data_IF_071426215163
#
_entry.id   IF_071426215163
#
_cell.length_a   1.000
_cell.length_b   1.000
_cell.length_c   1.000
_cell.angle_alpha   90.00
_cell.angle_beta   90.00
_cell.angle_gamma   90.00
#
_symmetry.space_group_name_H-M   'P 1'
#
loop_
_entity.id
_entity.type
_entity.pdbx_description
1 polymer ?
#
# COMPACT_ATOMS: atom_id res chain seq x y z
N UNK A 1 16.19 -31.43 5.57
CA UNK A 1 15.67 -30.35 6.66
C UNK A 1 15.30 -29.33 5.79
N UNK A 2 14.22 -29.13 5.15
CA UNK A 2 13.72 -28.33 4.00
C UNK A 2 13.07 -26.97 5.49
N UNK A 3 14.37 -26.04 5.73
CA UNK A 3 13.76 -24.94 5.93
C UNK A 3 13.42 -23.96 4.44
N UNK A 4 11.85 -24.51 4.69
CA UNK A 4 10.99 -23.22 3.30
C UNK A 4 11.07 -22.23 4.19
N UNK A 5 12.53 -21.69 3.88
CA UNK A 5 12.16 -20.14 3.82
C UNK A 5 11.03 -19.36 3.02
N UNK A 6 9.97 -19.23 3.42
CA UNK A 6 9.13 -18.29 2.81
C UNK A 6 9.54 -16.93 3.04
N UNK A 7 9.87 -17.10 1.70
CA UNK A 7 10.38 -15.86 0.60
C UNK A 7 8.90 -14.96 0.79
N UNK A 8 8.67 -14.10 1.79
CA UNK A 8 8.03 -12.85 1.85
C UNK A 8 8.88 -12.15 1.31
N UNK A 9 8.61 -12.26 0.05
CA UNK A 9 9.25 -11.12 -1.20
C UNK A 9 8.36 -9.34 -0.28
N UNK A 10 8.84 -8.35 -0.15
CA UNK A 10 8.31 -7.33 0.49
C UNK A 10 7.65 -7.16 -0.74
N UNK A 11 6.33 -7.32 -0.22
CA UNK A 11 5.43 -6.42 -1.14
C UNK A 11 4.73 -5.10 -0.90
N UNK A 12 5.03 -4.22 -2.04
CA UNK A 12 4.21 -3.01 -1.72
C UNK A 12 3.01 -2.53 -2.51
N UNK A 13 1.94 -2.39 -2.08
CA UNK A 13 0.67 -1.83 -2.30
C UNK A 13 0.87 -0.05 -2.71
N UNK A 14 0.03 0.14 -3.08
CA UNK A 14 -0.80 1.77 -3.42
C UNK A 14 -2.37 2.04 -3.13
N UNK A 15 -2.83 2.55 -1.73
CA UNK A 15 -3.43 2.56 -1.35
C UNK A 15 -4.38 4.57 -1.34
N UNK A 16 -4.97 4.54 -2.21
CA UNK A 16 -5.84 5.89 -2.57
C UNK A 16 -7.02 6.02 -2.20
N UNK A 17 -7.35 7.22 -1.55
CA UNK A 17 -8.64 7.65 -0.61
C UNK A 17 -8.49 9.23 -0.70
N UNK A 18 -10.08 9.60 -0.31
CA UNK A 18 -10.28 10.91 -0.04
C UNK A 18 -10.26 11.20 1.37
N UNK A 19 -8.96 12.73 1.15
CA UNK A 19 -8.71 13.19 2.50
C UNK A 19 -10.14 13.98 3.15
N UNK A 20 -10.81 13.46 4.36
CA UNK A 20 -12.01 13.96 4.43
C UNK A 20 -11.50 14.50 6.10
N UNK A 21 -11.61 15.91 6.73
CA UNK A 21 -11.83 15.68 7.99
C UNK A 21 -12.80 15.89 8.31
N UNK A 22 -14.01 15.22 8.08
CA UNK A 22 -15.05 14.75 8.32
C UNK A 22 -15.82 13.03 8.44
N UNK A 23 -16.28 12.94 9.30
CA UNK A 23 -16.41 11.56 10.28
C UNK A 23 -16.98 10.33 9.23
N UNK A 24 -17.56 11.01 7.82
CA UNK A 24 -18.36 10.48 7.06
C UNK A 24 -17.28 9.03 6.45
N UNK A 25 -17.57 8.23 6.85
CA UNK A 25 -16.86 6.98 5.55
C UNK A 25 -17.12 7.14 4.21
N UNK A 26 -16.13 8.00 3.63
CA UNK A 26 -16.29 8.05 2.15
C UNK A 26 -16.25 6.57 1.53
N UNK A 27 -16.87 5.99 0.23
CA UNK A 27 -17.02 4.63 -0.14
C UNK A 27 -15.71 4.33 -0.67
N UNK A 28 -14.54 4.42 -0.88
CA UNK A 28 -13.31 4.95 -1.45
C UNK A 28 -11.85 4.93 -1.23
N UNK A 29 -11.33 3.45 -0.76
CA UNK A 29 -10.09 3.02 -0.69
C UNK A 29 -10.01 2.16 -2.35
N UNK A 30 -9.33 3.21 -3.02
CA UNK A 30 -8.75 2.30 -4.62
C UNK A 30 -7.37 1.83 -3.92
N UNK A 31 -7.26 0.28 -4.38
CA UNK A 31 -5.90 -0.41 -3.83
C UNK A 31 -4.86 -0.58 -5.26
N UNK A 32 -4.05 -0.39 -5.33
CA UNK A 32 -3.35 -1.26 -6.57
C UNK A 32 -2.17 -1.92 -5.81
N UNK A 33 -1.99 -2.80 -6.53
CA UNK A 33 -0.70 -3.90 -6.37
C UNK A 33 -0.71 -5.25 -6.51
N UNK A 34 -0.06 -6.14 -6.05
CA UNK A 34 1.13 -5.79 -5.38
C UNK A 34 2.04 -5.48 -6.76
N UNK A 35 2.73 -4.16 -5.62
CA UNK A 35 4.45 -4.31 -6.54
C UNK A 35 5.32 -4.76 -5.81
N UNK A 36 6.52 -5.37 -6.64
CA UNK A 36 7.60 -6.21 -6.24
C UNK A 36 8.57 -5.69 -5.64
N UNK A 37 8.65 -3.86 -5.28
CA UNK A 37 9.55 -2.88 -4.81
C UNK A 37 9.28 -1.75 -4.65
N UNK A 38 9.88 -1.22 -3.28
CA UNK A 38 8.78 0.22 -3.01
C UNK A 38 8.88 1.51 -4.31
N UNK A 39 10.12 1.26 -5.13
CA UNK A 39 10.58 2.82 -6.03
C UNK A 39 9.11 2.28 -7.30
N UNK A 40 8.85 1.62 -7.45
CA UNK A 40 7.82 1.06 -8.64
C UNK A 40 6.41 1.67 -8.09
N UNK A 41 6.14 1.36 -7.15
CA UNK A 41 4.79 1.47 -5.78
C UNK A 41 4.93 3.19 -5.67
N UNK A 42 5.85 3.65 -5.61
CA UNK A 42 6.22 4.91 -5.49
C UNK A 42 6.22 5.95 -6.50
N UNK A 43 6.38 5.47 -7.74
CA UNK A 43 6.33 5.97 -9.21
C UNK A 43 4.84 6.12 -9.22
N UNK A 44 3.76 5.45 -8.97
CA UNK A 44 2.77 4.81 -9.00
C UNK A 44 1.68 5.92 -7.97
N UNK A 45 2.17 5.89 -7.03
CA UNK A 45 1.60 7.40 -6.01
C UNK A 45 2.07 8.52 -6.46
N UNK A 46 2.95 8.95 -6.91
CA UNK A 46 3.64 10.25 -7.50
C UNK A 46 2.51 10.29 -8.50
N UNK A 47 2.01 9.81 -9.54
CA UNK A 47 1.51 9.83 -10.72
C UNK A 47 0.24 10.35 -10.63
N UNK A 48 -0.49 8.95 -9.37
CA UNK A 48 -1.31 9.57 -8.89
C UNK A 48 -2.09 10.32 -8.56
N UNK A 49 -0.96 10.87 -7.46
CA UNK A 49 -0.83 12.41 -6.50
C UNK A 49 -0.90 13.38 -7.51
N UNK A 50 -0.10 12.97 -9.18
CA UNK A 50 -0.29 14.19 -9.69
C UNK A 50 -1.62 14.42 -10.71
N UNK A 51 -2.41 13.71 -10.69
CA UNK A 51 -3.76 13.78 -11.06
C UNK A 51 -4.96 14.89 -10.84
N UNK A 52 -4.67 15.25 -9.80
CA UNK A 52 -4.97 16.67 -9.82
C UNK A 52 -6.33 17.13 -9.07
N UNK A 53 -6.74 15.91 -7.90
CA UNK A 53 -7.86 16.04 -6.89
C UNK A 53 -7.13 16.17 -5.58
N UNK A 54 -6.96 17.27 -5.23
CA UNK A 54 -6.23 17.80 -3.85
C UNK A 54 -6.97 17.43 -2.37
N UNK A 55 -8.45 16.60 -2.84
CA UNK A 55 -8.85 15.47 -1.78
C UNK A 55 -8.50 14.41 -1.64
N UNK A 56 -7.91 13.81 -2.73
CA UNK A 56 -7.61 12.26 -3.04
C UNK A 56 -6.27 12.04 -2.89
N UNK A 57 -5.49 11.26 -1.94
CA UNK A 57 -4.42 11.09 -1.60
C UNK A 57 -3.83 9.55 -1.51
N UNK A 58 -3.16 9.07 -2.47
CA UNK A 58 -2.62 7.68 -2.73
C UNK A 58 -1.19 7.90 -1.88
N UNK A 59 -1.01 6.57 -0.80
CA UNK A 59 0.17 6.43 0.06
C UNK A 59 0.62 5.21 -0.50
N UNK A 60 2.42 4.88 -0.33
CA UNK A 60 2.76 3.26 -0.24
C UNK A 60 2.66 2.34 1.05
N UNK A 61 2.50 1.28 0.89
CA UNK A 61 2.32 0.65 2.32
C UNK A 61 2.55 -0.91 1.96
N UNK A 62 3.93 -1.30 3.03
CA UNK A 62 4.02 -2.33 2.84
C UNK A 62 3.73 -3.58 3.34
N UNK A 63 3.58 -5.03 2.87
CA UNK A 63 2.82 -5.92 3.76
C UNK A 63 3.64 -5.77 5.23
N UNK A 64 2.67 -6.34 6.35
CA UNK A 64 3.17 -6.43 6.92
C UNK A 64 4.13 -7.91 7.47
N UNK A 65 5.62 -7.63 8.59
CA UNK A 65 6.20 -8.69 8.00
C UNK A 65 5.60 -9.89 9.10
N UNK A 66 5.68 -11.22 8.80
CA UNK A 66 5.21 -12.08 9.63
C UNK A 66 5.59 -12.19 10.90
N UNK A 67 4.49 -12.43 12.22
CA UNK A 67 4.26 -12.40 13.58
C UNK A 67 5.36 -13.39 13.68
N UNK A 68 6.41 -12.69 14.58
CA UNK A 68 7.28 -13.98 15.26
C UNK A 68 6.40 -14.98 15.56
N UNK A 69 6.87 -16.23 15.31
CA UNK A 69 5.98 -17.23 15.99
C UNK A 69 5.89 -17.60 17.28
N UNK A 70 4.52 -17.66 17.97
CA UNK A 70 4.08 -17.58 19.25
C UNK A 70 4.49 -18.87 19.63
N UNK A 71 5.11 -18.93 20.97
CA UNK A 71 5.12 -20.01 21.99
C UNK A 71 3.93 -20.78 21.69
#
# INVERSE_FOLDING_TARGET
MDRMTSNFAERYWVIGGRWVDDARHLPWPRVLGPYGDYQAAQASAEDLNASGEPQVRYLVVADAPAPPDRP
#
